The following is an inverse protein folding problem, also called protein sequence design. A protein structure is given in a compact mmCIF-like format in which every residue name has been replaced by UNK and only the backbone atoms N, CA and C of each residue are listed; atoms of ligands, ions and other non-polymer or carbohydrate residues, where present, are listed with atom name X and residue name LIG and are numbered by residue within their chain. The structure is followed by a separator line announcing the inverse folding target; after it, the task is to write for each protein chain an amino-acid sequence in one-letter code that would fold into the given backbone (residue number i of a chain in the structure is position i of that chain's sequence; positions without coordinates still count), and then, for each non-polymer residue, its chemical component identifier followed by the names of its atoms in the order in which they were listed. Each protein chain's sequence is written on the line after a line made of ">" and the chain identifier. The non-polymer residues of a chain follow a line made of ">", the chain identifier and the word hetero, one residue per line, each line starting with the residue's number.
data_IF_961897769589
#
_entry.id   IF_961897769589
#
_cell.length_a   1.000
_cell.length_b   1.000
_cell.length_c   1.000
_cell.angle_alpha   90.00
_cell.angle_beta   90.00
_cell.angle_gamma   90.00
#
_symmetry.space_group_name_H-M   'P 1'
#
loop_
_entity.id
_entity.type
_entity.pdbx_description
1 polymer ?
#
# COMPACT_ATOMS: atom_id res chain seq x y z
N UNK A 1 -18.92 0.52 -15.47
CA UNK A 1 -18.35 -1.48 -14.66
C UNK A 1 -17.31 -1.09 -14.04
N UNK A 2 -17.10 -1.29 -13.00
CA UNK A 2 -16.05 -1.03 -12.31
C UNK A 2 -14.90 -2.61 -12.43
N UNK A 3 -13.32 -2.22 -12.46
CA UNK A 3 -12.86 -3.67 -12.40
C UNK A 3 -12.45 -3.96 -11.34
N UNK A 4 -11.67 -4.98 -11.30
CA UNK A 4 -10.96 -5.42 -9.50
C UNK A 4 -9.55 -5.34 -9.77
N UNK A 5 -8.86 -4.24 -9.26
CA UNK A 5 -7.64 -4.08 -8.99
C UNK A 5 -6.72 -4.37 -8.38
N UNK A 6 -5.67 -4.89 -8.15
CA UNK A 6 -4.86 -5.18 -7.44
C UNK A 6 -3.34 -4.60 -7.43
N UNK A 7 -2.97 -4.03 -6.33
CA UNK A 7 -1.61 -3.57 -6.17
C UNK A 7 -0.85 -4.63 -4.93
N UNK A 8 0.86 -4.75 -5.74
CA UNK A 8 1.41 -4.99 -4.48
C UNK A 8 2.75 -4.37 -4.32
N UNK A 9 2.94 -3.86 -2.77
CA UNK A 9 3.94 -4.21 -2.78
C UNK A 9 5.07 -4.51 -1.68
N UNK A 10 6.18 -4.54 -2.38
CA UNK A 10 7.40 -5.47 -2.47
C UNK A 10 8.64 -4.31 -1.76
N UNK A 11 8.84 -4.23 0.10
CA UNK A 11 10.13 -3.86 0.72
C UNK A 11 11.12 -4.21 -0.09
N UNK A 12 12.11 -3.70 -0.17
CA UNK A 12 13.68 -3.69 -0.35
C UNK A 12 13.96 -4.42 0.70
N UNK A 13 14.86 -5.49 1.19
CA UNK A 13 15.92 -5.77 2.30
C UNK A 13 16.28 -4.78 3.06
N UNK A 14 17.13 -3.65 2.40
CA UNK A 14 17.47 -2.31 3.12
C UNK A 14 16.21 -1.83 4.03
N UNK A 15 15.17 -1.67 3.34
CA UNK A 15 13.85 -0.84 4.13
C UNK A 15 13.99 -1.58 5.20
N UNK A 16 14.06 -2.56 5.16
CA UNK A 16 13.33 -3.54 6.44
C UNK A 16 14.71 -2.95 7.69
N UNK A 17 16.07 -3.33 7.28
CA UNK A 17 16.71 -2.87 8.31
C UNK A 17 17.51 -1.30 8.32
N UNK A 18 16.78 -0.74 7.94
CA UNK A 18 17.08 0.83 7.82
C UNK A 18 16.08 1.17 8.80
N UNK A 19 14.59 0.91 8.61
CA UNK A 19 13.48 1.19 9.70
C UNK A 19 13.35 0.42 10.21
N UNK A 20 13.83 -0.71 10.96
CA UNK A 20 13.23 -2.10 11.68
C UNK A 20 11.70 -2.09 11.76
N UNK A 21 11.35 -2.55 10.17
CA UNK A 21 9.75 -2.83 9.50
C UNK A 21 9.81 -3.70 8.83
N UNK A 22 8.63 -4.54 9.13
CA UNK A 22 8.58 -5.66 7.91
C UNK A 22 6.71 -4.97 7.36
N UNK A 23 6.67 -6.11 6.35
CA UNK A 23 5.64 -6.13 5.77
C UNK A 23 4.19 -5.64 6.41
N UNK A 24 3.83 -5.89 7.90
CA UNK A 24 2.90 -5.93 8.48
C UNK A 24 2.84 -3.84 9.02
N UNK A 25 4.11 -3.39 8.93
CA UNK A 25 4.49 -1.92 9.06
C UNK A 25 3.70 -1.19 7.75
N UNK A 26 3.41 -1.82 6.48
CA UNK A 26 2.97 -1.00 5.24
C UNK A 26 1.36 -0.44 5.95
N UNK A 27 1.75 0.93 5.58
CA UNK A 27 0.33 1.57 5.35
C UNK A 27 -0.21 2.19 3.72
N UNK A 28 -1.18 1.16 3.27
CA UNK A 28 -2.17 2.03 1.94
C UNK A 28 -2.20 2.57 2.01
N UNK A 29 -2.34 3.99 1.28
CA UNK A 29 -3.33 4.91 1.46
C UNK A 29 -4.18 5.45 -0.24
N UNK A 30 -4.90 5.53 -0.33
CA UNK A 30 -6.21 6.34 -1.39
C UNK A 30 -6.43 7.90 -0.99
N UNK A 31 -5.69 8.85 -2.08
CA UNK A 31 -5.92 10.44 -1.97
C UNK A 31 -5.32 10.94 -0.63
N UNK A 32 -4.02 10.20 -0.19
CA UNK A 32 -3.95 10.68 1.31
C UNK A 32 -4.76 9.79 2.72
N UNK A 33 -5.78 9.24 2.23
CA UNK A 33 -6.93 8.51 3.35
C UNK A 33 -6.22 6.59 3.21
N UNK A 34 -6.23 6.57 4.69
CA UNK A 34 -5.89 5.45 4.92
C UNK A 34 -6.88 3.90 4.03
N UNK A 35 -6.37 3.40 3.47
CA UNK A 35 -7.35 2.26 2.79
C UNK A 35 -7.55 1.38 4.48
N UNK A 36 -8.96 0.25 4.77
CA UNK A 36 -8.85 0.16 5.77
C UNK A 36 -8.21 -1.19 6.08
N UNK A 37 -7.72 -1.94 6.76
CA UNK A 37 -7.65 -2.69 7.41
C UNK A 37 -7.84 -4.56 6.14
N UNK A 38 -9.30 -4.27 6.31
CA UNK A 38 -9.90 -5.41 6.16
C UNK A 38 -9.49 -6.01 4.03
N UNK A 39 -9.40 -4.38 3.75
CA UNK A 39 -8.48 -4.63 2.30
C UNK A 39 -7.31 -5.18 1.60
N UNK A 40 -6.72 -4.87 3.07
CA UNK A 40 -4.80 -5.10 2.97
C UNK A 40 -4.85 -6.53 3.29
N UNK A 41 -3.79 -7.31 2.36
CA UNK A 41 -3.42 -8.55 2.39
C UNK A 41 -1.60 -8.74 3.35
N UNK A 42 -1.22 -9.00 3.99
CA UNK A 42 0.10 -9.35 4.28
C UNK A 42 0.64 -10.94 3.78
N UNK A 43 0.95 -10.64 2.56
CA UNK A 43 1.17 -12.06 2.17
C UNK A 43 2.48 -12.51 2.78
N UNK A 44 3.88 -11.84 2.83
CA UNK A 44 4.95 -12.39 3.69
C UNK A 44 6.16 -11.05 4.42
N UNK A 45 7.11 -11.45 4.51
CA UNK A 45 7.52 -10.38 5.31
C UNK A 45 7.76 -9.39 4.78
N UNK A 46 7.83 -9.40 3.09
CA UNK A 46 8.16 -7.93 2.77
C UNK A 46 7.44 -7.47 1.86
N UNK A 47 6.34 -8.30 1.72
CA UNK A 47 5.08 -8.23 0.97
C UNK A 47 4.12 -7.87 1.44
N UNK A 48 3.01 -6.83 0.97
CA UNK A 48 1.86 -6.46 0.61
C UNK A 48 0.97 -6.25 -0.15
N UNK A 49 -0.33 -6.32 -0.23
CA UNK A 49 -1.15 -6.37 -1.28
C UNK A 49 -2.66 -5.87 -0.71
N UNK A 50 -3.11 -5.07 -1.55
CA UNK A 50 -4.43 -4.29 -1.60
C UNK A 50 -5.25 -4.60 -2.75
N UNK A 51 -6.75 -4.94 -2.43
CA UNK A 51 -7.62 -5.15 -3.67
C UNK A 51 -8.69 -4.38 -3.89
N UNK A 52 -8.70 -3.64 -4.65
CA UNK A 52 -9.89 -2.66 -4.64
C UNK A 52 -11.06 -3.87 -5.54
N UNK A 53 -12.52 -3.72 -5.21
CA UNK A 53 -13.57 -4.08 -6.03
C UNK A 53 -14.17 -3.14 -6.64
N UNK A 54 -14.64 -3.00 -7.76
CA UNK A 54 -15.79 -2.66 -8.75
C UNK A 54 -15.12 -0.73 -8.39
N UNK A 55 -14.03 -0.67 -9.26
CA UNK A 55 -13.06 0.49 -8.96
C UNK A 55 -14.25 1.25 -9.93
N UNK A 56 -14.71 1.94 -9.52
CA UNK A 56 -15.21 3.33 -10.33
C UNK A 56 -14.73 4.13 -10.32
N UNK A 57 -13.62 4.49 -9.58
CA UNK A 57 -13.44 6.29 -9.00
C UNK A 57 -12.44 6.42 -10.48
N UNK A 58 -12.40 7.05 -11.42
CA UNK A 58 -11.86 7.94 -12.60
C UNK A 58 -10.20 7.99 -12.58
N UNK A 59 -9.80 8.42 -11.30
CA UNK A 59 -8.51 8.37 -10.80
C UNK A 59 -8.06 8.32 -9.00
N UNK A 60 -6.87 7.40 -8.81
CA UNK A 60 -6.70 7.11 -7.87
C UNK A 60 -5.44 7.16 -8.08
N UNK A 61 -4.89 8.01 -6.47
CA UNK A 61 -3.08 8.43 -5.93
C UNK A 61 -3.38 7.09 -5.32
N UNK A 62 -2.92 6.23 -5.35
CA UNK A 62 -2.05 4.99 -4.69
C UNK A 62 -1.29 4.98 -3.90
N UNK A 63 -0.56 4.97 -2.87
CA UNK A 63 0.58 4.78 -1.84
C UNK A 63 1.10 3.58 -1.16
N UNK A 64 1.99 3.30 -1.15
CA UNK A 64 2.61 2.40 -0.43
C UNK A 64 3.24 2.85 0.78
N UNK A 65 3.05 3.42 2.28
CA UNK A 65 4.05 4.18 2.98
C UNK A 65 4.46 3.04 4.09
N UNK A 66 5.40 3.07 5.15
CA UNK A 66 5.78 2.04 6.10
C UNK A 66 6.00 2.66 7.17
N UNK A 67 5.19 2.45 8.33
CA UNK A 67 5.32 3.08 9.74
C UNK A 67 6.58 2.91 10.26
N UNK A 68 8.00 3.82 10.13
CA UNK A 68 8.45 3.12 11.12
C UNK A 68 9.25 3.61 12.14
N UNK A 69 9.54 3.18 13.34
CA UNK A 69 9.87 3.43 14.46
C UNK A 69 8.37 4.02 15.38
N UNK A 70 7.51 2.82 15.04
CA UNK A 70 5.98 3.08 15.35
C UNK A 70 4.72 4.32 15.22
N UNK A 71 5.73 5.56 14.86
CA UNK A 71 5.27 6.90 14.96
C UNK A 71 5.57 7.76 13.26
N UNK A 72 6.75 7.59 12.14
CA UNK A 72 6.58 8.02 11.11
C UNK A 72 6.38 7.32 10.50
N UNK A 73 5.51 7.73 9.23
CA UNK A 73 5.12 7.61 7.65
C UNK A 73 6.22 7.55 6.93
N UNK A 74 6.21 6.75 6.37
CA UNK A 74 7.85 7.05 5.03
C UNK A 74 6.93 6.67 3.70
N UNK A 75 7.13 7.48 3.01
CA UNK A 75 6.77 6.79 1.62
C UNK A 75 7.50 5.93 0.95
N UNK A 76 6.78 4.76 0.80
CA UNK A 76 7.89 4.22 -0.39
C UNK A 76 7.69 4.25 -1.83
N UNK A 77 6.54 4.19 -2.11
CA UNK A 77 6.40 4.34 -3.41
C UNK A 77 4.59 4.91 -3.46
N UNK A 78 4.44 5.55 -4.85
CA UNK A 78 3.70 6.79 -4.94
C UNK A 78 2.95 5.81 -6.52
N UNK A 79 1.93 5.47 -7.10
CA UNK A 79 1.56 5.33 -8.37
C UNK A 79 -0.22 5.97 -8.77
N UNK A 80 -0.51 7.00 -9.48
CA UNK A 80 -1.28 6.64 -10.19
C UNK A 80 -2.55 5.91 -10.65
N UNK A 81 -3.73 5.44 -10.20
CA UNK A 81 -4.41 4.27 -11.12
C UNK A 81 -5.38 5.30 -11.59
N UNK A 82 -5.84 4.79 -13.04
CA UNK A 82 -6.84 4.96 -13.84
C UNK A 82 -7.61 4.27 -14.47
N UNK A 83 -8.89 4.71 -13.80
CA UNK A 83 -10.13 3.05 -14.21
C UNK A 83 -10.67 3.85 -15.38
N UNK A 84 -10.49 2.94 -16.50
CA UNK A 84 -11.14 3.44 -18.04
C UNK A 84 -12.74 2.92 -18.32
#
# INVERSE_FOLDING_TARGET
>A
RGSNFTAICVLKEKCLQQYDVNASFIVWKTNHVAVPKEQVTVINRTTSSVTFTDMTLQTVQLTCNVLSFGQIEQNVYGTTVLSG
#
